data_IF_280480012035
#
_entry.id   IF_280480012035
#
_cell.length_a   1.000
_cell.length_b   1.000
_cell.length_c   1.000
_cell.angle_alpha   90.00
_cell.angle_beta   90.00
_cell.angle_gamma   90.00
#
_symmetry.space_group_name_H-M   'P 1'
#
loop_
_entity.id
_entity.type
_entity.pdbx_description
1 polymer ?
#
# COMPACT_ATOMS: atom_id res chain seq x y z
N UNK A 1 -2.10 2.16 21.48
CA UNK A 1 -1.71 1.55 20.51
C UNK A 1 -1.99 1.46 19.28
N UNK A 2 -1.61 2.30 18.02
CA UNK A 2 -2.11 2.26 16.70
C UNK A 2 -2.18 1.22 16.09
N UNK A 3 -3.05 1.30 14.68
CA UNK A 3 -2.61 0.03 13.80
C UNK A 3 -2.50 0.66 12.75
N UNK A 4 -2.25 -0.38 12.00
CA UNK A 4 -1.79 0.05 10.40
C UNK A 4 -1.91 -1.54 9.63
N UNK A 5 -1.96 -1.15 8.27
CA UNK A 5 -1.96 -2.25 7.15
C UNK A 5 -1.48 -1.95 6.13
N UNK A 6 0.05 -2.71 5.95
CA UNK A 6 0.85 -2.58 4.64
C UNK A 6 0.26 -3.53 3.86
N UNK A 7 1.00 -3.13 2.15
CA UNK A 7 0.85 -3.79 1.27
C UNK A 7 2.21 -3.49 0.47
N UNK A 8 2.65 -4.86 -0.25
CA UNK A 8 3.59 -4.87 -0.92
C UNK A 8 3.80 -3.93 -1.52
N UNK A 9 4.76 -2.89 -1.56
CA UNK A 9 5.55 -1.75 -2.35
C UNK A 9 5.07 -1.77 -3.96
N UNK A 10 5.92 -2.90 -4.43
CA UNK A 10 5.71 -2.82 -6.04
C UNK A 10 4.05 -3.16 -5.74
N UNK A 11 3.06 -3.54 -5.20
CA UNK A 11 2.01 -4.10 -5.09
C UNK A 11 1.06 -2.81 -5.02
N UNK A 12 1.54 -2.22 -4.40
CA UNK A 12 1.09 -0.38 -4.10
C UNK A 12 1.22 0.33 -4.90
N UNK A 13 2.41 -0.07 -5.68
CA UNK A 13 3.16 1.31 -6.90
C UNK A 13 2.04 1.60 -8.01
N UNK A 14 1.77 -0.13 -8.16
CA UNK A 14 1.23 -0.43 -9.34
C UNK A 14 -0.65 -0.13 -9.36
N UNK A 15 -1.13 -0.53 -8.28
CA UNK A 15 -2.30 0.24 -7.40
C UNK A 15 -2.75 1.87 -8.15
N UNK A 16 -1.56 2.70 -6.92
CA UNK A 16 -1.79 4.24 -7.56
C UNK A 16 -1.26 4.43 -9.12
N UNK A 17 -0.70 3.85 -9.84
CA UNK A 17 -0.51 3.97 -10.89
C UNK A 17 -1.77 3.80 -11.73
N UNK A 18 -2.69 2.60 -11.22
CA UNK A 18 -4.03 2.36 -12.17
C UNK A 18 -4.68 3.54 -11.36
N UNK A 19 -4.81 3.52 -10.18
CA UNK A 19 -5.90 5.02 -10.26
C UNK A 19 -5.47 6.33 -10.59
N UNK A 20 -4.34 6.38 -10.83
CA UNK A 20 -3.93 8.12 -11.42
C UNK A 20 -4.14 8.44 -12.53
N UNK A 21 -4.27 7.19 -13.52
CA UNK A 21 -4.65 6.85 -14.75
C UNK A 21 -6.18 7.51 -15.00
N UNK A 22 -7.09 7.86 -13.85
CA UNK A 22 -8.59 7.43 -14.27
C UNK A 22 -8.92 8.32 -13.42
N UNK A 23 -8.25 9.41 -12.01
CA UNK A 23 -8.32 9.96 -11.40
C UNK A 23 -8.34 11.24 -11.80
N UNK A 24 -9.38 11.87 -12.49
CA UNK A 24 -9.64 12.87 -13.08
C UNK A 24 -10.42 14.08 -12.20
N UNK A 25 -11.15 13.65 -11.19
CA UNK A 25 -11.69 14.33 -10.19
C UNK A 25 -10.81 15.26 -8.91
N UNK A 26 -9.45 14.39 -9.59
CA UNK A 26 -8.69 15.30 -7.99
C UNK A 26 -7.95 16.53 -9.05
N UNK A 27 -7.80 17.05 -8.14
CA UNK A 27 -6.74 18.67 -8.12
C UNK A 27 -5.56 18.36 -8.57
N UNK A 28 -5.50 17.08 -8.72
CA UNK A 28 -3.91 16.94 -8.89
C UNK A 28 -3.33 15.74 -9.97
N UNK A 29 -4.40 15.45 -10.72
CA UNK A 29 -4.74 14.74 -11.95
C UNK A 29 -3.59 15.35 -13.05
N UNK A 30 -3.12 14.27 -13.59
CA UNK A 30 -2.18 14.69 -14.41
C UNK A 30 -2.74 13.59 -15.71
N UNK A 31 -2.75 14.28 -17.07
CA UNK A 31 -3.62 13.87 -18.02
C UNK A 31 -2.42 12.62 -18.71
N UNK A 32 -0.87 12.72 -19.12
CA UNK A 32 -0.71 12.67 -19.53
C UNK A 32 -0.51 10.90 -18.98
N UNK A 33 -0.65 10.72 -17.48
CA UNK A 33 -0.63 9.72 -16.77
C UNK A 33 -1.25 8.37 -17.72
N UNK A 34 -2.22 8.77 -18.26
CA UNK A 34 -3.82 8.28 -19.30
C UNK A 34 -2.99 7.07 -19.91
N UNK A 35 -2.28 7.83 -20.77
CA UNK A 35 -2.05 6.92 -22.14
C UNK A 35 -0.59 6.35 -21.50
N UNK A 36 0.15 6.59 -20.43
CA UNK A 36 1.29 6.09 -19.87
C UNK A 36 1.12 4.50 -19.95
N UNK A 37 1.74 3.43 -20.30
CA UNK A 37 2.41 2.12 -19.86
C UNK A 37 2.76 1.90 -18.73
N UNK A 38 2.80 0.94 -17.90
CA UNK A 38 3.23 0.49 -16.90
C UNK A 38 5.26 0.84 -16.80
N UNK A 39 5.60 0.57 -17.74
CA UNK A 39 7.20 0.59 -17.97
C UNK A 39 7.57 2.08 -18.21
N UNK A 40 7.08 2.50 -18.79
CA UNK A 40 7.10 4.30 -19.31
C UNK A 40 6.76 4.69 -17.49
N UNK A 41 5.95 4.61 -17.15
CA UNK A 41 5.61 4.80 -15.44
C UNK A 41 6.73 4.76 -14.50
N UNK A 42 6.82 3.52 -14.53
CA UNK A 42 8.39 2.32 -13.58
C UNK A 42 9.64 3.40 -14.44
N UNK A 43 9.66 4.01 -15.30
CA UNK A 43 11.45 4.99 -15.68
C UNK A 43 11.16 6.19 -15.41
N UNK A 44 9.60 7.18 -14.86
CA UNK A 44 9.49 8.01 -14.89
C UNK A 44 9.64 8.77 -13.65
N UNK A 45 9.82 9.58 -13.42
CA UNK A 45 10.43 10.82 -12.34
C UNK A 45 8.74 10.71 -11.10
N UNK A 46 7.55 10.09 -12.34
CA UNK A 46 6.38 10.13 -11.25
C UNK A 46 5.82 8.96 -10.13
N UNK A 47 6.73 8.22 -10.44
CA UNK A 47 6.77 7.05 -9.66
C UNK A 47 7.06 7.09 -8.38
N UNK A 48 6.02 6.13 -7.50
CA UNK A 48 6.83 6.74 -5.79
C UNK A 48 8.20 6.17 -5.14
N UNK A 49 8.48 6.84 -5.08
CA UNK A 49 9.61 6.73 -4.61
C UNK A 49 10.24 6.50 -2.58
N UNK A 50 10.12 5.15 -2.58
CA UNK A 50 10.10 4.71 -1.40
C UNK A 50 8.78 5.57 0.19
N UNK A 51 8.24 6.19 -0.83
CA UNK A 51 7.24 6.55 0.51
C UNK A 51 7.26 6.43 1.81
N UNK A 52 7.11 5.57 2.22
CA UNK A 52 6.55 4.83 3.55
C UNK A 52 7.78 4.77 4.56
N UNK A 53 9.30 4.33 3.78
CA UNK A 53 10.48 4.51 4.89
C UNK A 53 10.76 6.26 4.89
N UNK A 54 10.41 7.33 3.64
CA UNK A 54 10.34 8.75 4.25
C UNK A 54 9.44 9.66 4.88
N UNK A 55 8.07 8.72 4.88
CA UNK A 55 6.88 9.84 5.39
C UNK A 55 7.35 9.08 7.16
N UNK A 56 7.87 7.63 7.10
CA UNK A 56 8.32 7.20 8.82
C UNK A 56 9.09 7.89 9.57
N UNK A 57 10.31 7.95 8.82
CA UNK A 57 11.53 8.39 9.11
C UNK A 57 11.71 9.84 9.01
N UNK A 58 10.05 10.47 8.55
CA UNK A 58 10.14 11.92 8.46
C UNK A 58 11.00 12.89 7.61
N UNK A 59 11.72 12.20 6.41
CA UNK A 59 12.68 12.39 5.27
C UNK A 59 11.50 12.70 4.03
N UNK A 60 11.28 13.38 3.54
CA UNK A 60 10.54 13.81 2.37
C UNK A 60 11.42 13.91 1.11
N UNK A 61 12.40 14.68 1.46
CA UNK A 61 13.72 14.99 0.01
C UNK A 61 15.14 14.45 0.62
N UNK A 62 15.53 14.39 -0.58
CA UNK A 62 16.94 13.67 -0.51
C UNK A 62 17.08 12.62 -0.27
N UNK A 63 18.47 12.02 0.04
CA UNK A 63 18.97 10.85 -0.41
C UNK A 63 18.65 9.97 1.02
N UNK A 64 17.63 8.73 0.64
CA UNK A 64 17.76 7.85 1.96
C UNK A 64 19.48 6.87 2.00
N UNK A 65 19.16 6.43 2.95
CA UNK A 65 19.89 5.27 4.05
C UNK A 65 19.67 4.81 4.91
N UNK A 66 20.16 3.52 5.20
CA UNK A 66 20.20 2.86 6.18
C UNK A 66 19.50 3.15 7.52
N UNK A 67 20.03 4.22 8.27
CA UNK A 67 19.60 4.88 9.23
C UNK A 67 18.18 5.35 9.19
N UNK A 68 17.90 5.80 7.57
CA UNK A 68 16.39 6.04 7.81
C UNK A 68 14.90 5.04 7.77
N UNK A 69 16.03 4.10 6.97
CA UNK A 69 15.27 2.99 7.44
C UNK A 69 15.16 2.25 8.49
N UNK A 70 16.51 2.19 9.39
CA UNK A 70 15.84 1.56 10.85
C UNK A 70 15.16 2.68 11.52
N UNK A 71 14.92 3.61 11.45
CA UNK A 71 14.03 4.82 12.09
C UNK A 71 12.45 4.67 11.49
N UNK A 72 12.14 3.96 10.33
CA UNK A 72 11.15 4.19 9.91
C UNK A 72 10.70 2.61 10.84
N UNK A 73 11.66 1.42 10.82
CA UNK A 73 11.20 0.20 11.63
C UNK A 73 11.28 0.11 12.86
N UNK A 74 11.69 1.09 13.11
CA UNK A 74 11.65 1.50 14.72
C UNK A 74 9.86 2.43 15.46
N UNK A 75 9.68 3.22 14.14
CA UNK A 75 8.27 3.33 14.65
C UNK A 75 7.11 2.99 14.29
N UNK A 76 7.54 1.77 13.37
CA UNK A 76 6.62 0.79 12.72
C UNK A 76 6.44 -0.42 14.57
N UNK A 77 7.78 -1.02 14.95
CA UNK A 77 7.57 -1.81 15.65
C UNK A 77 7.53 -1.34 17.42
N UNK A 78 7.26 0.58 17.74
CA UNK A 78 6.55 0.60 19.08
C UNK A 78 5.16 1.27 18.40
N UNK A 79 4.87 2.03 17.67
CA UNK A 79 3.31 2.57 17.55
C UNK A 79 2.41 1.68 17.09
N UNK A 80 2.74 0.96 16.12
CA UNK A 80 1.85 0.41 15.41
C UNK A 80 2.03 -1.07 15.20
N UNK A 81 1.04 -1.57 15.90
CA UNK A 81 -0.16 -3.09 15.49
C UNK A 81 -0.20 -3.11 13.90
N UNK A 82 0.63 -4.29 13.23
CA UNK A 82 0.85 -4.23 11.97
C UNK A 82 0.08 -5.47 11.23
N UNK A 83 -0.83 -4.90 10.45
CA UNK A 83 -1.24 -6.01 9.47
C UNK A 83 -1.01 -6.00 8.10
N UNK A 84 -1.34 -6.99 7.01
CA UNK A 84 -0.66 -7.40 5.54
C UNK A 84 -2.10 -7.04 5.46
N UNK A 85 -2.23 -6.26 3.89
CA UNK A 85 -3.81 -6.36 3.18
C UNK A 85 -3.37 -7.49 2.27
N UNK A 86 -2.30 -8.32 1.89
CA UNK A 86 -2.66 -9.98 1.49
C UNK A 86 -3.10 -10.83 2.03
N UNK A 87 -3.19 -10.63 3.48
CA UNK A 87 -4.01 -10.80 4.52
C UNK A 87 -4.39 -10.75 5.22
N UNK A 88 -5.49 -9.90 4.32
CA UNK A 88 -6.60 -9.29 5.19
C UNK A 88 -8.04 -9.78 6.41
N UNK A 89 -7.88 -11.03 6.24
CA UNK A 89 -8.88 -11.99 7.02
C UNK A 89 -8.06 -11.88 8.12
N UNK A 90 -7.00 -12.57 8.13
CA UNK A 90 -5.95 -12.66 9.58
C UNK A 90 -5.61 -11.17 10.00
N UNK A 91 -5.40 -10.46 9.55
CA UNK A 91 -5.19 -9.12 9.75
C UNK A 91 -6.46 -8.44 10.65
N UNK A 92 -7.35 -8.48 10.05
CA UNK A 92 -8.79 -8.03 10.64
C UNK A 92 -9.19 -8.96 12.01
N UNK A 93 -9.08 -10.41 11.69
CA UNK A 93 -9.20 -11.12 13.22
C UNK A 93 -7.88 -10.72 14.28
N UNK A 94 -6.64 -10.53 14.21
CA UNK A 94 -5.57 -10.41 14.92
C UNK A 94 -6.25 -8.98 15.47
N UNK A 95 -7.12 -7.26 14.57
CA UNK A 95 -7.06 -6.37 15.14
C UNK A 95 -8.14 -6.30 15.83
N UNK A 96 -9.45 -7.18 16.13
CA UNK A 96 -10.16 -7.22 16.28
C UNK A 96 -10.31 -8.06 17.68
N UNK A 97 -9.21 -8.86 18.00
CA UNK A 97 -8.82 -9.23 19.06
C UNK A 97 -8.11 -8.50 19.77
N UNK A 98 -7.22 -7.63 19.22
CA UNK A 98 -6.66 -6.91 20.25
C UNK A 98 -7.19 -5.88 20.58
N UNK A 99 -8.22 -5.23 19.48
CA UNK A 99 -8.60 -4.27 20.03
C UNK A 99 -10.31 -4.16 20.92
N UNK A 100 -10.62 -5.14 21.16
CA UNK A 100 -11.13 -5.99 21.79
C UNK A 100 -12.93 -5.93 21.04
N UNK A 101 -12.84 -5.59 19.68
CA UNK A 101 -13.92 -5.36 18.57
C UNK A 101 -14.82 -5.88 18.95
N UNK A 102 -16.39 -6.17 19.35
CA UNK A 102 -17.59 -6.85 19.21
C UNK A 102 -18.51 -6.35 18.42
N UNK A 103 -19.16 -6.95 18.59
CA UNK A 103 -20.55 -6.73 17.47
C UNK A 103 -21.33 -6.58 18.93
N UNK A 104 -22.16 -5.23 18.54
CA UNK A 104 -23.07 -4.57 19.74
C UNK A 104 -24.47 -5.12 19.15
N UNK A 105 -24.59 -4.80 17.78
CA UNK A 105 -25.82 -4.70 17.31
C UNK A 105 -25.92 -5.43 16.35
N UNK A 106 -26.89 -6.32 16.12
CA UNK A 106 -27.42 -7.67 15.41
C UNK A 106 -26.09 -7.64 14.56
N UNK A 107 -25.36 -8.63 15.51
CA UNK A 107 -24.32 -9.80 15.16
C UNK A 107 -24.34 -10.44 13.84
N UNK A 108 -25.15 -11.11 13.34
CA UNK A 108 -25.62 -11.67 12.46
C UNK A 108 -25.47 -11.18 10.81
N UNK A 109 -25.85 -9.63 10.99
CA UNK A 109 -25.41 -9.39 9.68
C UNK A 109 -24.62 -8.56 9.85
N UNK A 110 -23.84 -8.11 10.75
CA UNK A 110 -22.31 -7.44 10.58
C UNK A 110 -21.40 -8.48 10.17
N UNK A 111 -21.62 -9.56 10.76
CA UNK A 111 -20.71 -10.78 10.25
C UNK A 111 -20.74 -10.99 9.00
N UNK A 112 -22.08 -11.04 8.20
CA UNK A 112 -22.20 -11.34 7.05
C UNK A 112 -21.63 -10.16 6.29
N UNK A 113 -21.64 -9.14 7.03
CA UNK A 113 -20.78 -7.56 6.06
C UNK A 113 -19.59 -7.66 5.50
N UNK A 114 -18.96 -7.70 7.46
CA UNK A 114 -17.47 -7.85 7.38
C UNK A 114 -17.00 -8.84 6.34
N UNK A 115 -17.51 -10.32 6.30
CA UNK A 115 -17.37 -11.40 5.40
C UNK A 115 -17.46 -10.71 4.18
N UNK A 116 -18.39 -10.66 3.68
CA UNK A 116 -18.53 -9.37 2.28
C UNK A 116 -17.72 -8.80 2.03
N UNK A 117 -17.16 -7.71 2.57
CA UNK A 117 -16.01 -6.32 2.10
C UNK A 117 -14.98 -7.30 2.54
N UNK A 118 -14.60 -8.30 3.02
CA UNK A 118 -13.24 -8.95 3.04
C UNK A 118 -12.73 -10.05 1.91
N UNK A 119 -13.92 -10.51 1.89
CA UNK A 119 -13.91 -11.86 0.71
C UNK A 119 -13.98 -10.86 -0.63
N UNK A 120 -15.85 -9.92 -0.61
CA UNK A 120 -15.82 -9.11 -2.35
C UNK A 120 -14.87 -8.16 -2.53
N UNK A 121 -14.49 -7.79 -1.21
CA UNK A 121 -13.45 -6.26 -1.29
C UNK A 121 -14.46 -4.87 -1.44
N UNK A 122 -14.27 -3.69 -1.11
CA UNK A 122 -15.00 -2.56 -1.33
C UNK A 122 -14.10 -1.38 -1.83
N UNK A 123 -15.16 -0.70 -3.00
CA UNK A 123 -14.27 0.13 -3.61
C UNK A 123 -12.74 0.08 -4.45
N UNK A 124 -12.86 -1.30 -5.07
CA UNK A 124 -11.78 -1.36 -5.81
C UNK A 124 -11.69 -0.83 -6.92
N UNK A 125 -10.25 -0.43 -7.38
CA UNK A 125 -10.16 0.09 -8.68
C UNK A 125 -10.72 -0.55 -9.81
N UNK A 126 -11.96 -0.01 -10.54
CA UNK A 126 -11.78 -0.28 -11.66
C UNK A 126 -11.03 -0.96 -13.11
N UNK A 127 -10.10 0.51 -13.03
CA UNK A 127 -9.00 0.33 -13.89
C UNK A 127 -8.00 -0.64 -13.48
N UNK A 128 -8.08 -1.90 -13.74
CA UNK A 128 -6.98 -2.67 -13.04
C UNK A 128 -5.83 -3.09 -14.49
N UNK A 129 -4.65 -2.70 -13.80
CA UNK A 129 -3.39 -2.73 -15.10
C UNK A 129 -3.04 -4.26 -13.98
N UNK A 130 -2.54 -4.93 -15.28
CA UNK A 130 -1.85 -6.02 -14.49
C UNK A 130 -0.45 -6.14 -13.95
N UNK A 131 -0.07 -6.60 -12.36
CA UNK A 131 0.79 -6.40 -12.05
C UNK A 131 2.22 -7.19 -12.51
N UNK A 132 3.13 -6.41 -13.12
CA UNK A 132 4.41 -7.46 -13.42
C UNK A 132 4.92 -8.16 -13.13
N UNK A 133 5.09 -9.25 -14.02
CA UNK A 133 6.21 -10.27 -13.58
C UNK A 133 6.93 -10.12 -12.73
N UNK A 134 7.23 -10.69 -12.08
CA UNK A 134 8.90 -10.91 -10.90
C UNK A 134 9.43 -11.15 -12.18
N UNK A 135 10.77 -10.49 -12.12
CA UNK A 135 11.77 -10.17 -12.89
C UNK A 135 11.55 -9.85 -14.37
N UNK A 136 10.46 -9.68 -14.57
CA UNK A 136 10.10 -8.31 -15.85
C UNK A 136 11.17 -7.06 -15.00
N UNK A 137 11.08 -5.89 -16.12
CA UNK A 137 12.11 -4.98 -16.07
C UNK A 137 11.61 -3.89 -15.38
N UNK A 138 9.71 -3.81 -15.83
CA UNK A 138 8.46 -3.05 -14.95
C UNK A 138 8.90 -3.22 -13.22
N UNK A 139 8.87 -4.64 -13.18
CA UNK A 139 8.51 -5.13 -11.95
C UNK A 139 10.26 -4.87 -11.30
N UNK A 140 11.16 -4.72 -11.87
CA UNK A 140 12.47 -4.53 -11.14
C UNK A 140 12.83 -3.38 -10.61
N UNK A 141 12.08 -2.44 -11.77
CA UNK A 141 12.32 -0.45 -11.50
C UNK A 141 11.38 -0.32 -10.88
N UNK A 142 10.34 -1.24 -10.39
CA UNK A 142 9.22 -0.30 -9.61
C UNK A 142 10.12 -0.79 -7.99
N UNK A 143 10.40 -2.18 -8.04
CA UNK A 143 11.12 -2.81 -6.92
C UNK A 143 12.65 -1.88 -6.07
N UNK A 144 13.03 -1.24 -7.47
CA UNK A 144 14.25 -0.61 -7.45
C UNK A 144 13.76 1.15 -6.85
N UNK A 145 12.88 1.64 -7.56
CA UNK A 145 12.42 2.91 -6.79
C UNK A 145 12.17 2.38 -5.44
N UNK A 146 11.93 2.07 -4.91
CA UNK A 146 10.91 1.39 -3.26
C UNK A 146 12.01 0.26 -2.66
N UNK A 147 12.96 0.76 -2.95
CA UNK A 147 13.93 -0.47 -2.36
C UNK A 147 14.37 -0.35 -0.68
N UNK A 148 14.28 0.96 -0.07
CA UNK A 148 13.81 0.56 1.43
C UNK A 148 12.53 0.37 1.59
N UNK A 149 11.24 0.74 1.36
CA UNK A 149 9.91 0.18 1.31
C UNK A 149 9.90 -1.25 1.26
N UNK A 150 10.66 -1.72 0.38
CA UNK A 150 10.64 -3.24 0.47
C UNK A 150 11.42 -4.14 1.62
N UNK A 151 12.40 -3.73 2.33
CA UNK A 151 12.83 -3.91 3.28
C UNK A 151 12.00 -3.56 4.65
N UNK A 152 11.38 -2.65 5.00
CA UNK A 152 10.47 -2.21 5.66
C UNK A 152 9.38 -3.12 5.63
N UNK A 153 8.91 -3.35 4.32
CA UNK A 153 7.46 -4.46 4.48
C UNK A 153 7.95 -5.78 5.19
N UNK A 154 8.89 -6.69 4.84
CA UNK A 154 9.54 -7.85 5.60
C UNK A 154 9.97 -8.06 6.85
#
# INVERSE_FOLDING_TARGET
RLFTVFRHPVDRAVSLFSYLQIADWEPTYDPSLKDMTIEEYAKSDRVENNWMTRFLSNTMAGDLNDAHLEAAKEVVRNKFTVGLLSRKVDTMERLERMFRWRYHVNPVNQEKCREKLLVGGSNSNKNKIDKPQSGSEAYDLLAWQNNYDIPLYE
#
